data_IF_904373031440
#
_entry.id   IF_904373031440
#
_cell.length_a   1.000
_cell.length_b   1.000
_cell.length_c   1.000
_cell.angle_alpha   90.00
_cell.angle_beta   90.00
_cell.angle_gamma   90.00
#
_symmetry.space_group_name_H-M   'P 1'
#
loop_
_entity.id
_entity.type
_entity.pdbx_description
1 polymer ?
#
# COMPACT_ATOMS: atom_id res chain seq x y z
N UNK A 1 5.15 -8.81 2.77
CA UNK A 1 5.01 -9.72 1.46
C UNK A 1 6.31 -10.34 0.87
N UNK A 2 6.79 -11.74 1.21
CA UNK A 2 8.18 -12.34 1.17
C UNK A 2 7.92 -13.10 -0.08
N UNK A 3 8.72 -13.11 -1.30
CA UNK A 3 8.70 -13.85 -2.27
C UNK A 3 9.38 -14.79 -2.10
N UNK A 4 8.58 -16.21 -2.32
CA UNK A 4 9.49 -17.17 -1.62
C UNK A 4 9.18 -18.26 -3.74
N UNK A 5 10.37 -19.29 -3.64
CA UNK A 5 10.40 -20.02 -4.96
C UNK A 5 8.63 -20.96 -5.50
N UNK A 6 7.72 -20.70 -4.30
CA UNK A 6 6.66 -21.76 -4.15
C UNK A 6 5.42 -20.50 -4.38
N UNK A 7 5.84 -19.13 -4.73
CA UNK A 7 5.06 -17.72 -4.64
C UNK A 7 5.21 -16.65 -3.76
N UNK A 8 4.13 -15.58 -3.62
CA UNK A 8 4.14 -14.70 -3.09
C UNK A 8 3.63 -15.20 -1.26
N UNK A 9 4.16 -15.03 -0.36
CA UNK A 9 3.80 -15.26 1.22
C UNK A 9 3.45 -13.82 1.52
N UNK A 10 2.10 -13.50 1.79
CA UNK A 10 1.61 -12.58 2.93
C UNK A 10 2.48 -12.55 4.54
N UNK A 11 3.03 -11.45 5.16
CA UNK A 11 3.22 -11.06 6.22
C UNK A 11 2.67 -11.91 7.27
N UNK A 12 1.24 -11.59 7.25
CA UNK A 12 -0.01 -12.27 8.09
C UNK A 12 0.30 -13.56 8.54
N UNK A 13 -0.20 -13.84 6.95
CA UNK A 13 0.02 -15.64 6.99
C UNK A 13 1.75 -16.20 7.12
N UNK A 14 2.64 -15.34 7.34
CA UNK A 14 4.02 -16.02 7.91
C UNK A 14 3.98 -15.60 9.33
N UNK A 15 3.85 -14.95 9.82
CA UNK A 15 2.86 -14.59 11.25
C UNK A 15 2.43 -15.87 11.95
N UNK A 16 1.16 -16.05 11.25
CA UNK A 16 0.28 -16.78 11.74
C UNK A 16 0.89 -18.30 11.69
N UNK A 17 1.18 -18.55 10.60
CA UNK A 17 2.19 -19.95 10.48
C UNK A 17 3.03 -19.54 11.72
N UNK A 18 4.16 -18.93 11.69
CA UNK A 18 5.74 -19.35 12.69
C UNK A 18 5.03 -19.18 13.99
N UNK A 19 3.99 -18.79 14.36
CA UNK A 19 3.93 -18.42 15.77
C UNK A 19 2.18 -19.02 16.41
N UNK A 20 1.67 -19.27 15.61
CA UNK A 20 -0.06 -20.49 16.07
C UNK A 20 -0.42 -19.47 16.41
N UNK A 21 -1.02 -17.91 15.78
CA UNK A 21 -1.09 -16.72 16.70
C UNK A 21 -2.42 -16.40 14.93
N UNK A 22 -3.94 -16.02 15.39
CA UNK A 22 -3.77 -14.91 14.56
C UNK A 22 -3.81 -13.35 14.51
N UNK A 23 -3.36 -13.57 13.09
CA UNK A 23 -2.82 -12.04 12.77
C UNK A 23 -3.35 -10.65 11.98
N UNK A 24 -4.40 -9.70 11.96
CA UNK A 24 -4.69 -8.79 11.80
C UNK A 24 -4.11 -7.64 10.79
N UNK A 25 -3.95 -7.16 10.08
CA UNK A 25 -3.25 -5.93 8.93
C UNK A 25 -3.92 -4.72 9.73
N UNK A 26 -3.04 -3.35 9.35
CA UNK A 26 -3.22 -2.45 8.92
C UNK A 26 -2.37 -1.77 8.38
N UNK A 27 -3.12 -1.17 6.96
CA UNK A 27 -2.82 -0.64 6.03
C UNK A 27 -3.43 0.88 5.91
N UNK A 28 -3.03 1.92 4.83
CA UNK A 28 -3.92 3.29 4.60
C UNK A 28 -3.02 3.90 3.93
N UNK A 29 -3.51 5.07 3.73
CA UNK A 29 -3.10 6.70 3.14
C UNK A 29 -1.70 7.08 4.13
N UNK A 30 -0.82 6.20 4.73
CA UNK A 30 -0.48 7.04 6.32
C UNK A 30 1.44 7.19 6.00
N UNK A 31 1.22 8.21 5.63
CA UNK A 31 2.83 9.15 5.40
C UNK A 31 3.16 9.32 7.18
N UNK A 32 3.97 8.23 7.44
CA UNK A 32 4.65 8.75 8.99
C UNK A 32 4.77 9.91 9.59
N UNK A 33 5.40 10.40 8.99
CA UNK A 33 5.85 12.13 9.34
C UNK A 33 4.23 12.98 9.25
N UNK A 34 3.55 12.48 8.60
CA UNK A 34 2.04 13.44 8.43
C UNK A 34 1.01 13.12 9.92
N UNK A 35 0.83 11.51 9.77
CA UNK A 35 0.83 11.18 11.03
C UNK A 35 1.31 11.46 12.82
N UNK A 36 2.45 11.72 12.53
CA UNK A 36 3.31 12.23 13.72
C UNK A 36 3.23 13.61 14.20
N UNK A 37 2.71 14.62 13.01
CA UNK A 37 2.41 15.79 13.02
C UNK A 37 0.86 15.89 13.20
N UNK A 38 0.33 14.96 13.61
CA UNK A 38 -0.84 14.84 13.90
C UNK A 38 -2.40 15.46 12.91
N UNK A 39 -1.65 15.26 11.37
CA UNK A 39 -2.82 15.73 9.85
C UNK A 39 -3.54 14.61 10.73
N UNK A 40 -4.46 14.84 9.50
CA UNK A 40 -5.65 14.04 9.45
C UNK A 40 -5.15 13.20 8.55
N UNK A 41 -5.08 12.03 8.82
CA UNK A 41 -4.80 10.30 8.08
C UNK A 41 -6.49 9.58 8.26
N UNK A 42 -6.45 8.46 7.77
CA UNK A 42 -7.31 7.38 7.69
C UNK A 42 -6.57 5.99 7.36
N UNK A 43 -6.89 5.02 7.73
CA UNK A 43 -6.13 3.87 8.06
C UNK A 43 -7.52 2.43 7.80
N UNK A 44 -7.11 1.37 7.34
CA UNK A 44 -7.81 0.09 7.32
C UNK A 44 -7.39 -1.57 8.10
N UNK A 45 -8.14 -1.54 8.81
CA UNK A 45 -7.59 -3.09 9.76
C UNK A 45 -8.40 -4.18 8.75
N UNK A 46 -7.51 -4.74 8.27
CA UNK A 46 -7.70 -6.43 7.67
C UNK A 46 -8.09 -7.00 8.79
N UNK A 47 -9.37 -7.86 8.79
CA UNK A 47 -9.85 -9.16 9.55
C UNK A 47 -9.97 -10.34 9.08
N UNK A 48 -10.11 -11.68 9.22
CA UNK A 48 -10.28 -12.40 8.47
C UNK A 48 -12.12 -13.27 9.58
N UNK A 49 -12.09 -13.41 10.63
CA UNK A 49 -13.26 -13.91 11.75
C UNK A 49 -14.15 -13.08 12.56
N UNK A 50 -13.35 -12.90 13.38
CA UNK A 50 -13.79 -12.38 14.85
C UNK A 50 -13.69 -10.62 14.54
N UNK A 51 -14.49 -10.04 14.51
CA UNK A 51 -14.86 -8.55 14.50
C UNK A 51 -14.74 -8.16 15.86
N UNK A 52 -14.62 -8.60 17.00
CA UNK A 52 -14.29 -8.17 18.23
C UNK A 52 -12.77 -7.91 18.31
N UNK A 53 -11.95 -8.92 17.12
CA UNK A 53 -9.97 -8.48 17.65
C UNK A 53 -9.99 -7.22 16.91
N UNK A 54 -10.78 -7.41 15.26
CA UNK A 54 -10.52 -6.02 14.45
C UNK A 54 -10.90 -5.04 15.67
N UNK A 55 -12.10 -5.18 16.38
CA UNK A 55 -12.71 -3.59 17.11
C UNK A 55 -11.52 -3.24 18.15
N UNK A 56 -10.70 -4.00 18.73
CA UNK A 56 -9.65 -3.78 19.98
C UNK A 56 -8.85 -2.99 18.96
N UNK A 57 -8.26 -3.67 17.66
CA UNK A 57 -7.48 -2.89 17.00
C UNK A 57 -7.47 -1.30 16.51
N UNK A 58 -9.10 -1.20 15.89
CA UNK A 58 -9.36 -0.06 15.70
C UNK A 58 -9.36 0.73 17.03
N UNK A 59 -9.95 0.47 18.13
CA UNK A 59 -10.02 1.31 19.50
C UNK A 59 -8.56 1.83 19.76
N UNK A 60 -7.89 0.88 19.87
CA UNK A 60 -6.30 1.09 19.70
C UNK A 60 -5.46 1.77 19.25
N UNK A 61 -5.74 2.16 17.99
CA UNK A 61 -5.19 2.72 16.82
C UNK A 61 -5.84 4.26 16.25
N UNK A 62 -7.16 4.53 16.59
CA UNK A 62 -7.81 5.46 16.49
C UNK A 62 -7.36 6.46 16.80
N UNK A 63 -7.63 8.07 16.54
CA UNK A 63 -6.99 8.92 17.06
C UNK A 63 -8.29 10.08 16.65
N UNK A 64 -8.16 11.15 17.57
CA UNK A 64 -9.52 12.40 16.40
C UNK A 64 -8.82 12.67 15.44
N UNK A 65 -6.91 12.98 14.28
CA UNK A 65 -6.15 12.98 13.36
C UNK A 65 -6.58 11.61 12.75
N UNK A 66 -6.68 10.37 13.19
CA UNK A 66 -6.50 9.26 12.74
C UNK A 66 -7.43 7.94 12.54
N UNK A 67 -8.14 7.88 11.35
CA UNK A 67 -9.43 6.99 11.78
C UNK A 67 -8.87 5.62 10.92
N UNK A 68 -9.36 5.14 12.37
CA UNK A 68 -9.55 3.58 11.29
C UNK A 68 -10.88 3.11 11.09
N UNK A 69 -11.01 2.05 9.99
CA UNK A 69 -12.22 1.36 9.63
C UNK A 69 -11.94 0.18 9.76
N UNK A 70 -12.21 -1.14 10.48
CA UNK A 70 -12.51 -2.40 9.96
C UNK A 70 -13.21 -3.22 8.75
N UNK A 71 -12.32 -3.82 8.11
CA UNK A 71 -12.67 -4.60 7.05
C UNK A 71 -12.50 -5.74 6.90
N UNK A 72 -13.38 -6.75 6.29
CA UNK A 72 -13.12 -8.64 6.54
C UNK A 72 -12.67 -8.99 5.45
N UNK A 73 -11.07 -8.37 5.01
CA UNK A 73 -10.26 -8.94 4.18
C UNK A 73 -9.12 -8.68 4.46
N UNK A 74 -8.70 -9.29 4.66
CA UNK A 74 -6.82 -9.35 5.17
C UNK A 74 -6.03 -9.60 4.25
N UNK A 75 -6.17 -10.53 3.44
CA UNK A 75 -5.41 -10.59 2.03
C UNK A 75 -5.83 -9.51 1.04
N UNK A 76 -7.10 -8.78 0.98
CA UNK A 76 -7.35 -7.86 0.10
C UNK A 76 -6.30 -6.69 0.46
N UNK A 77 -6.80 -6.17 2.12
CA UNK A 77 -6.12 -5.27 2.55
C UNK A 77 -4.54 -4.82 2.50
N UNK A 78 -3.52 -6.22 3.09
CA UNK A 78 -2.48 -6.17 2.96
C UNK A 78 -1.99 -6.34 1.71
N UNK A 79 -2.56 -6.66 0.20
CA UNK A 79 -2.16 -6.57 -0.86
C UNK A 79 -2.15 -5.29 -1.46
N UNK A 80 -3.12 -4.37 -1.29
CA UNK A 80 -3.06 -3.27 -1.21
C UNK A 80 -1.86 -2.66 -1.17
N UNK A 81 -1.70 -2.68 0.29
CA UNK A 81 -0.75 -1.86 0.79
C UNK A 81 1.14 -2.66 0.15
N UNK A 82 0.97 -3.74 -0.18
CA UNK A 82 2.32 -4.66 -0.55
C UNK A 82 2.37 -3.63 -2.39
N UNK A 83 1.05 -4.22 -3.29
CA UNK A 83 1.10 -3.78 -4.83
C UNK A 83 1.18 -2.28 -5.38
N UNK A 84 1.16 -1.28 -4.33
CA UNK A 84 0.50 0.09 -4.39
C UNK A 84 2.02 0.42 -4.81
N UNK A 85 3.02 0.15 -4.18
CA UNK A 85 4.21 0.39 -4.25
C UNK A 85 4.81 -0.21 -5.77
N UNK A 86 4.70 -0.99 -6.42
CA UNK A 86 4.67 -1.21 -8.03
C UNK A 86 4.34 -0.28 -8.63
N UNK A 87 3.32 0.10 -8.51
CA UNK A 87 2.48 1.21 -9.32
C UNK A 87 3.39 2.56 -8.91
N UNK A 88 3.46 2.83 -7.56
CA UNK A 88 4.26 4.16 -7.87
C UNK A 88 5.53 4.34 -8.06
N UNK A 89 6.31 3.03 -8.42
CA UNK A 89 7.58 3.32 -9.43
C UNK A 89 7.03 3.56 -10.75
N UNK A 90 5.89 3.12 -11.36
CA UNK A 90 5.71 3.35 -12.93
C UNK A 90 5.25 4.98 -12.69
N UNK A 91 4.51 5.44 -11.77
CA UNK A 91 4.45 7.05 -11.58
C UNK A 91 5.09 8.20 -11.64
N UNK A 92 6.49 7.60 -10.58
CA UNK A 92 7.49 8.07 -11.06
C UNK A 92 8.30 7.71 -11.95
N UNK A 93 8.46 7.06 -12.79
CA UNK A 93 8.96 7.00 -14.28
C UNK A 93 8.22 7.69 -15.17
N UNK A 94 6.71 7.97 -15.00
CA UNK A 94 6.24 8.90 -15.76
C UNK A 94 6.28 10.46 -15.15
N UNK A 95 6.64 10.53 -13.90
CA UNK A 95 7.06 12.14 -13.92
C UNK A 95 8.45 12.41 -13.85
N UNK A 96 9.21 11.24 -13.95
CA UNK A 96 11.05 11.67 -14.43
C UNK A 96 10.83 11.58 -15.73
N UNK A 97 10.19 11.19 -16.92
CA UNK A 97 9.96 11.04 -18.04
C UNK A 97 9.18 12.34 -18.87
N UNK A 98 8.25 12.92 -17.92
CA UNK A 98 8.23 14.76 -18.28
C UNK A 98 6.40 14.05 -19.04
N UNK A 99 5.83 12.97 -18.75
CA UNK A 99 5.10 12.57 -19.39
C UNK A 99 3.39 13.16 -19.23
N UNK A 100 3.39 13.89 -18.27
CA UNK A 100 2.37 14.85 -17.52
C UNK A 100 1.41 14.02 -17.11
N UNK A 101 0.57 14.85 -16.17
CA UNK A 101 -0.62 14.25 -15.07
C UNK A 101 -1.86 13.49 -15.80
N UNK A 102 -2.21 13.66 -17.03
CA UNK A 102 -3.01 12.20 -17.51
C UNK A 102 -2.56 10.72 -18.09
N UNK A 103 -1.19 10.93 -18.27
CA UNK A 103 -0.22 9.78 -18.22
C UNK A 103 -0.27 9.18 -17.03
N UNK A 104 -0.48 9.93 -15.70
CA UNK A 104 0.29 9.24 -14.33
C UNK A 104 -1.73 8.65 -13.79
N UNK A 105 -2.50 9.80 -14.61
CA UNK A 105 -3.68 9.06 -13.97
C UNK A 105 -4.10 8.24 -14.19
N UNK A 106 -3.95 7.72 -15.49
CA UNK A 106 -3.91 6.35 -16.56
C UNK A 106 -3.15 5.30 -16.32
N UNK A 107 -2.28 5.25 -15.52
CA UNK A 107 -0.57 4.67 -14.70
C UNK A 107 -1.63 4.37 -13.31
N UNK A 108 -2.03 4.94 -12.64
CA UNK A 108 -2.47 4.86 -11.08
C UNK A 108 -3.76 3.94 -11.70
N UNK A 109 -4.86 4.05 -12.48
CA UNK A 109 -6.15 3.71 -12.38
C UNK A 109 -5.98 2.38 -13.87
N UNK A 110 -4.93 2.09 -14.53
CA UNK A 110 -4.64 0.72 -14.44
C UNK A 110 -3.78 -0.07 -13.62
N UNK A 111 -3.19 0.31 -12.82
CA UNK A 111 -2.56 -0.13 -11.70
C UNK A 111 -3.35 -0.28 -10.48
N UNK A 112 -4.37 0.34 -10.21
CA UNK A 112 -5.52 0.11 -9.10
C UNK A 112 -6.14 -1.48 -9.89
N UNK A 113 -6.43 -1.40 -11.07
CA UNK A 113 -6.83 -2.88 -11.77
C UNK A 113 -6.16 -4.05 -11.40
N UNK A 114 -5.37 -4.00 -11.91
CA UNK A 114 -4.23 -4.69 -12.24
C UNK A 114 -3.93 -5.22 -10.50
N UNK A 115 -3.50 -4.45 -9.44
CA UNK A 115 -3.76 -4.52 -8.05
C UNK A 115 -4.79 -6.23 -7.62
N UNK A 116 -6.20 -4.97 -8.25
CA UNK A 116 -7.35 -5.92 -8.11
C UNK A 116 -7.27 -7.17 -8.83
N UNK A 117 -7.11 -7.61 -9.84
CA UNK A 117 -7.00 -8.70 -10.39
C UNK A 117 -6.04 -9.79 -10.17
N UNK A 118 -4.89 -9.00 -9.64
CA UNK A 118 -3.93 -9.69 -9.22
C UNK A 118 -3.94 -10.62 -7.70
N UNK A 119 -5.08 -9.71 -6.79
CA UNK A 119 -5.42 -10.11 -5.68
C UNK A 119 -6.29 -10.93 -6.04
N UNK A 120 -6.65 -10.76 -6.51
CA UNK A 120 -8.11 -12.06 -7.03
C UNK A 120 -7.48 -13.49 -7.28
N UNK A 121 -6.49 -13.46 -8.41
CA UNK A 121 -5.96 -14.36 -8.67
C UNK A 121 -5.10 -15.22 -7.92
N UNK A 122 -4.72 -14.76 -7.01
CA UNK A 122 -3.66 -15.61 -5.26
C UNK A 122 -4.99 -15.92 -4.23
N UNK A 123 -5.79 -15.01 -4.17
CA UNK A 123 -6.85 -15.20 -3.29
C UNK A 123 -8.37 -14.79 -3.89
N UNK A 124 -8.86 -15.80 -3.82
CA UNK A 124 -10.33 -15.93 -4.11
C UNK A 124 -11.83 -15.06 -3.22
N UNK A 125 -11.09 -14.99 -1.78
CA UNK A 125 -11.99 -14.53 -0.66
C UNK A 125 -11.37 -13.01 -1.32
N UNK A 126 -10.94 -11.89 -1.98
CA UNK A 126 -10.66 -10.75 -1.56
C UNK A 126 -11.93 -9.99 -2.22
N UNK A 127 -12.05 -9.36 -1.80
CA UNK A 127 -13.36 -8.12 -1.91
C UNK A 127 -12.87 -6.97 -2.87
N UNK A 128 -14.15 -6.91 -3.75
CA UNK A 128 -13.95 -5.21 -4.56
C UNK A 128 -13.88 -4.14 -4.20
N UNK A 129 -15.05 -4.40 -3.33
CA UNK A 129 -14.93 -3.28 -1.65
C UNK A 129 -13.68 -2.60 -1.23
N UNK A 130 -12.91 -3.59 -0.91
CA UNK A 130 -11.60 -3.03 0.07
C UNK A 130 -10.62 -2.55 -1.02
N UNK A 131 -10.89 -2.29 -2.31
CA UNK A 131 -9.91 -1.41 -3.25
C UNK A 131 -10.52 0.16 -2.92
N UNK A 132 -11.86 0.13 -2.23
CA UNK A 132 -12.01 1.12 -2.08
C UNK A 132 -11.76 2.04 -1.00
N UNK A 133 -11.86 1.38 0.02
CA UNK A 133 -10.93 2.17 1.00
C UNK A 133 -9.79 2.02 1.26
N UNK A 134 -9.31 3.00 2.49
CA UNK A 134 -8.44 3.94 2.58
C UNK A 134 -6.51 2.70 2.09
N UNK A 135 -7.10 1.61 2.59
CA UNK A 135 -5.58 0.49 2.15
C UNK A 135 -5.65 0.17 0.75
N UNK A 136 -6.71 0.69 -0.23
CA UNK A 136 -6.81 0.44 -1.60
C UNK A 136 -6.39 1.64 -2.24
N UNK A 137 -7.75 2.60 -2.52
CA UNK A 137 -7.61 3.52 -3.69
C UNK A 137 -6.38 4.92 -3.12
N UNK A 138 -6.80 5.48 -1.78
CA UNK A 138 -6.19 6.37 -1.06
C UNK A 138 -4.57 6.11 -1.08
N UNK A 139 -4.47 4.99 -0.40
CA UNK A 139 -3.16 5.16 -0.30
C UNK A 139 -2.35 4.56 -1.71
N UNK A 140 -2.63 4.31 -2.71
CA UNK A 140 -2.23 4.34 -3.88
C UNK A 140 -2.12 5.27 -4.46
N UNK A 141 -3.29 6.34 -4.19
CA UNK A 141 -3.05 7.75 -4.82
C UNK A 141 -1.64 8.98 -3.78
N UNK A 142 -1.81 8.68 -2.48
CA UNK A 142 -0.81 8.90 -1.86
C UNK A 142 0.95 8.73 -2.22
N UNK A 143 0.98 7.45 -2.50
CA UNK A 143 2.14 6.56 -2.66
C UNK A 143 2.49 7.26 -3.85
N UNK A 144 1.76 7.48 -4.90
CA UNK A 144 1.41 7.64 -6.28
C UNK A 144 2.12 9.19 -6.48
N UNK A 145 2.05 10.22 -5.69
CA UNK A 145 1.99 11.18 -5.38
C UNK A 145 3.16 11.84 -4.23
N UNK A 146 3.45 11.40 -3.44
CA UNK A 146 4.06 11.53 -2.52
C UNK A 146 5.18 10.66 -2.17
N UNK A 147 5.07 9.84 -2.51
CA UNK A 147 5.91 8.26 -1.73
C UNK A 147 7.53 8.29 -2.24
N UNK A 148 8.25 7.67 -1.16
CA UNK A 148 9.68 6.94 -1.78
C UNK A 148 9.63 6.52 -3.08
N UNK A 149 8.83 5.80 -3.24
CA UNK A 149 9.29 4.48 -4.55
C UNK A 149 9.11 5.63 -5.95
N UNK A 150 7.80 6.67 -5.61
CA UNK A 150 7.71 7.42 -6.87
C UNK A 150 8.94 8.70 -6.59
N UNK A 151 9.62 9.01 -5.79
CA UNK A 151 11.02 9.87 -5.76
C UNK A 151 11.61 8.83 -6.37
N UNK A 152 12.12 7.77 -6.21
CA UNK A 152 13.66 6.99 -6.76
C UNK A 152 13.70 6.70 -7.59
N UNK A 153 11.92 6.33 -8.46
CA UNK A 153 11.98 6.04 -9.67
C UNK A 153 12.04 7.28 -10.86
N UNK A 154 11.45 8.77 -9.90
CA UNK A 154 11.52 9.61 -10.79
C UNK A 154 13.19 10.13 -10.81
N UNK A 155 14.00 10.00 -10.22
CA UNK A 155 15.17 10.60 -10.21
C UNK A 155 15.93 9.42 -11.15
N UNK A 156 15.46 7.77 -10.96
CA UNK A 156 16.50 6.74 -12.06
C UNK A 156 15.91 7.24 -13.26
N UNK A 157 15.00 7.74 -13.69
CA UNK A 157 14.49 8.31 -14.94
C UNK A 157 14.94 9.58 -15.51
N UNK A 158 15.10 10.52 -14.87
CA UNK A 158 16.05 11.73 -14.71
C UNK A 158 17.16 11.84 -15.36
N UNK A 159 17.64 10.80 -14.95
CA UNK A 159 19.27 10.43 -14.68
C UNK A 159 19.49 8.95 -16.04
N UNK A 160 18.32 9.02 -17.12
CA UNK A 160 18.49 8.48 -17.99
C UNK A 160 18.92 6.50 -17.41
N UNK A 161 18.34 6.32 -16.48
CA UNK A 161 18.62 4.74 -16.15
C UNK A 161 19.83 4.48 -15.70
N UNK A 162 20.37 5.38 -15.03
CA UNK A 162 21.81 5.78 -14.39
C UNK A 162 21.78 6.14 -13.32
N UNK A 163 22.57 5.17 -12.28
CA UNK A 163 22.90 5.76 -10.65
C UNK A 163 23.92 6.73 -10.96
N UNK A 164 24.23 8.01 -10.32
CA UNK A 164 25.52 8.26 -10.05
C UNK A 164 25.83 8.54 -8.61
N UNK A 165 26.93 8.12 -8.44
CA UNK A 165 27.01 7.74 -6.97
C UNK A 165 26.96 8.96 -5.71
N UNK A 166 27.32 10.14 -6.43
CA UNK A 166 27.27 11.21 -6.03
C UNK A 166 26.51 11.77 -5.19
N UNK A 167 24.90 11.50 -5.31
CA UNK A 167 23.92 12.06 -5.16
C UNK A 167 23.32 11.44 -3.99
N UNK A 168 23.89 10.50 -2.99
CA UNK A 168 23.35 10.10 -2.04
C UNK A 168 23.50 10.66 -0.87
N UNK A 169 23.60 12.25 -0.55
CA UNK A 169 23.20 12.49 0.77
C UNK A 169 21.71 13.27 0.39
N UNK A 170 20.99 12.01 1.40
CA UNK A 170 19.74 12.14 1.96
C UNK A 170 19.65 13.03 3.30
N UNK A 171 19.03 14.66 3.09
CA UNK A 171 18.68 14.66 4.17
C UNK A 171 18.61 14.45 5.64
#
# INVERSE_FOLDING_TARGET
>A
MEVKMEGPCMISSLISQQLGINCCVLMGANIANEIAMEKFSEATVGYRENRQIADKWVQLFSTPYFLVTAVQDVEGVELCGTLKNVVALAAGFVDGLEMGNNTKAAIMRIGLREMKAFSKLLFSSVKDTTFFESCGVADLITTCLGGRNRKVAEAFAKNGGKRLIFYIELP
#
